data_IF_149483868741
#
_entry.id   IF_149483868741
#
_cell.length_a   1.000
_cell.length_b   1.000
_cell.length_c   1.000
_cell.angle_alpha   90.00
_cell.angle_beta   90.00
_cell.angle_gamma   90.00
#
_symmetry.space_group_name_H-M   'P 1'
#
loop_
_entity.id
_entity.type
_entity.pdbx_description
1 polymer ?
#
# COMPACT_ATOMS: atom_id res chain seq x y z
N UNK A 1 -26.78 19.32 7.24
CA UNK A 1 -25.75 19.61 8.53
C UNK A 1 -25.51 18.23 9.44
N UNK A 2 -24.64 17.26 8.80
CA UNK A 2 -24.20 16.22 9.37
C UNK A 2 -23.74 16.73 10.96
N UNK A 3 -24.22 16.56 12.01
CA UNK A 3 -23.70 16.67 13.10
C UNK A 3 -22.35 15.56 13.67
N UNK A 4 -21.09 16.64 13.41
CA UNK A 4 -19.91 16.25 14.80
C UNK A 4 -19.61 15.22 15.33
N UNK A 5 -20.28 14.43 15.35
CA UNK A 5 -19.59 12.99 15.91
C UNK A 5 -18.88 12.11 14.99
N UNK A 6 -19.61 11.42 13.81
CA UNK A 6 -19.37 10.90 13.30
C UNK A 6 -17.96 11.55 12.22
N UNK A 7 -17.79 12.42 12.00
CA UNK A 7 -17.13 13.41 11.08
C UNK A 7 -15.74 13.54 11.94
N UNK A 8 -15.64 13.69 13.16
CA UNK A 8 -15.16 13.63 15.03
C UNK A 8 -14.17 12.26 14.35
N UNK A 9 -14.83 11.03 14.65
CA UNK A 9 -14.30 9.60 14.52
C UNK A 9 -13.40 9.44 13.32
N UNK A 10 -13.98 9.84 12.02
CA UNK A 10 -13.89 9.79 10.88
C UNK A 10 -11.77 10.47 10.65
N UNK A 11 -11.99 11.51 11.43
CA UNK A 11 -10.80 11.96 11.18
C UNK A 11 -9.77 12.04 12.78
N UNK A 12 -10.29 11.41 13.92
CA UNK A 12 -9.74 11.01 14.96
C UNK A 12 -8.76 10.04 14.76
N UNK A 13 -7.57 9.95 15.43
CA UNK A 13 -6.66 8.77 15.24
C UNK A 13 -6.71 7.49 15.32
N UNK A 14 -7.68 7.25 15.69
CA UNK A 14 -8.49 5.80 16.08
C UNK A 14 -8.37 4.85 14.64
N UNK A 15 -9.32 5.14 13.59
CA UNK A 15 -9.27 4.61 12.61
C UNK A 15 -8.07 3.95 12.05
N UNK A 16 -6.68 4.85 11.93
CA UNK A 16 -5.86 5.25 11.88
C UNK A 16 -4.30 3.85 12.01
N UNK A 17 -4.68 3.90 13.65
CA UNK A 17 -4.45 2.67 14.43
C UNK A 17 -4.69 1.37 14.39
N UNK A 18 -5.51 1.20 13.73
CA UNK A 18 -5.94 -0.09 13.34
C UNK A 18 -5.53 -0.64 11.38
N UNK A 19 -5.00 0.42 10.75
CA UNK A 19 -4.52 0.14 9.77
C UNK A 19 -2.87 -0.80 9.87
N UNK A 20 -2.98 -2.00 9.10
CA UNK A 20 -2.08 -2.76 8.93
C UNK A 20 -1.18 -2.30 7.85
N UNK A 21 -0.36 -1.35 8.07
CA UNK A 21 0.61 -1.01 7.15
C UNK A 21 1.89 -0.95 7.32
N UNK A 22 2.49 -1.48 6.02
CA UNK A 22 3.46 -1.96 5.91
C UNK A 22 4.58 -1.65 4.30
N UNK A 23 6.17 -1.46 4.86
CA UNK A 23 7.03 -1.04 3.91
C UNK A 23 7.32 -2.43 3.14
N UNK A 24 6.96 -2.64 1.90
CA UNK A 24 7.56 -3.67 1.01
C UNK A 24 8.60 -2.97 -0.18
N UNK A 25 9.20 -3.73 -0.86
CA UNK A 25 10.20 -4.03 -1.79
C UNK A 25 9.47 -4.27 -2.73
N UNK A 26 9.75 -3.63 -3.95
CA UNK A 26 9.35 -3.72 -5.41
C UNK A 26 10.17 -4.82 -5.86
N UNK A 27 9.55 -6.20 -6.68
CA UNK A 27 10.08 -7.18 -6.75
C UNK A 27 9.79 -7.42 -8.20
N UNK A 28 8.72 -6.84 -8.93
CA UNK A 28 8.55 -6.74 -10.09
C UNK A 28 7.10 -6.38 -10.66
N UNK A 29 6.84 -6.39 -11.94
CA UNK A 29 5.55 -5.43 -12.07
C UNK A 29 4.92 -6.72 -12.90
N UNK A 30 3.28 -6.74 -12.87
CA UNK A 30 2.76 -7.10 -14.12
C UNK A 30 1.92 -6.23 -14.80
N UNK A 31 1.87 -6.52 -15.99
CA UNK A 31 1.05 -5.60 -17.61
C UNK A 31 -0.05 -6.02 -16.99
N UNK A 32 -0.82 -4.98 -17.19
CA UNK A 32 -2.50 -5.72 -17.10
C UNK A 32 -3.07 -4.75 -18.26
N UNK A 33 -4.47 -4.76 -18.58
CA UNK A 33 -4.93 -3.78 -19.48
C UNK A 33 -6.51 -3.71 -18.44
N UNK A 34 -6.26 -2.16 -18.21
CA UNK A 34 -7.37 -1.61 -17.03
C UNK A 34 -8.09 -0.79 -18.19
N UNK A 35 -9.67 -0.37 -17.93
CA UNK A 35 -10.21 0.52 -18.91
C UNK A 35 -9.85 0.67 -20.29
N UNK A 36 -9.01 -0.54 -20.84
CA UNK A 36 -8.59 -0.60 -22.05
C UNK A 36 -7.45 -0.04 -22.26
N UNK A 37 -6.63 0.26 -21.44
CA UNK A 37 -4.90 0.96 -21.43
C UNK A 37 -4.04 0.10 -20.87
N UNK A 38 -2.89 0.35 -21.10
CA UNK A 38 -1.97 -1.32 -20.18
C UNK A 38 -1.56 0.01 -19.18
N UNK A 39 -2.11 -0.59 -18.24
CA UNK A 39 -1.28 -0.29 -16.69
C UNK A 39 -0.33 -1.44 -16.16
N UNK A 40 0.12 -0.86 -14.96
CA UNK A 40 1.26 -2.16 -14.17
C UNK A 40 0.67 -2.07 -12.93
N UNK A 41 0.64 -3.60 -12.51
CA UNK A 41 0.45 -3.75 -11.28
C UNK A 41 1.76 -3.96 -10.43
N UNK A 42 2.36 -3.53 -9.36
CA UNK A 42 3.50 -3.27 -8.80
C UNK A 42 3.74 -5.21 -8.25
N UNK A 43 4.45 -6.04 -8.22
CA UNK A 43 4.99 -6.54 -7.15
C UNK A 43 5.65 -6.26 -6.29
N UNK A 44 5.26 -6.90 -4.82
CA UNK A 44 5.86 -6.27 -3.48
C UNK A 44 6.29 -7.27 -2.67
N UNK A 45 7.08 -7.53 -2.34
CA UNK A 45 7.60 -8.43 -1.23
C UNK A 45 7.61 -7.13 0.74
N UNK A 46 6.71 -7.96 1.27
CA UNK A 46 6.84 -7.82 2.74
C UNK A 46 7.56 -8.38 3.63
N UNK A 47 8.18 -9.29 2.72
CA UNK A 47 8.99 -10.35 3.99
C UNK A 47 8.49 -11.72 4.32
N UNK A 48 8.93 -12.47 5.53
CA UNK A 48 8.83 -13.62 5.32
C UNK A 48 7.40 -13.79 6.20
N UNK A 49 6.81 -12.81 6.70
CA UNK A 49 6.08 -13.07 7.59
C UNK A 49 4.28 -12.90 6.90
N UNK A 50 4.57 -11.63 5.81
CA UNK A 50 3.30 -11.23 4.90
C UNK A 50 3.24 -11.95 3.17
N UNK A 51 5.12 -12.05 3.06
CA UNK A 51 5.04 -12.65 1.51
C UNK A 51 5.07 -11.54 0.63
N UNK A 52 5.21 -12.05 -0.88
CA UNK A 52 4.82 -11.04 -1.82
C UNK A 52 3.36 -10.93 -2.61
N UNK A 53 2.77 -9.83 -2.42
CA UNK A 53 1.47 -9.14 -2.95
C UNK A 53 1.16 -8.55 -4.07
N UNK A 54 0.33 -8.34 -5.28
CA UNK A 54 0.24 -7.82 -5.65
C UNK A 54 -0.57 -6.17 -5.45
N UNK A 55 -0.23 -5.23 -6.24
CA UNK A 55 -1.38 -3.48 -5.78
C UNK A 55 -2.51 -3.91 -6.60
N UNK A 56 -3.25 -3.50 -5.72
CA UNK A 56 -4.71 -3.61 -5.81
C UNK A 56 -5.34 -2.46 -6.99
N UNK A 57 -4.45 -1.56 -7.43
CA UNK A 57 -5.03 -1.03 -8.42
C UNK A 57 -3.50 -0.43 -9.50
N UNK A 58 -3.92 -0.81 -10.81
CA UNK A 58 -2.78 -0.85 -11.44
C UNK A 58 -2.31 0.76 -12.06
N UNK A 59 -1.48 1.28 -11.70
CA UNK A 59 -0.65 2.60 -11.89
C UNK A 59 -0.64 2.72 -14.02
N UNK A 60 -0.93 3.72 -14.01
CA UNK A 60 -0.85 4.20 -16.01
C UNK A 60 0.69 4.64 -16.03
N UNK A 61 1.18 5.06 -15.24
CA UNK A 61 2.47 5.74 -15.07
C UNK A 61 3.32 6.03 -13.85
N UNK A 62 4.62 5.28 -13.52
CA UNK A 62 4.80 4.83 -12.69
C UNK A 62 6.67 5.56 -12.71
N UNK A 63 6.92 5.97 -14.16
CA UNK A 63 8.36 6.22 -14.41
C UNK A 63 8.82 4.88 -15.48
N UNK A 64 10.27 4.83 -15.66
CA UNK A 64 10.52 3.26 -16.22
C UNK A 64 10.25 2.12 -14.82
N UNK A 65 10.15 0.93 -15.31
CA UNK A 65 10.24 -0.30 -14.46
C UNK A 65 11.01 -0.90 -13.82
N UNK A 66 12.46 -0.35 -14.46
CA UNK A 66 14.12 -0.69 -13.95
C UNK A 66 14.52 0.63 -12.68
N UNK A 67 13.67 1.70 -12.93
CA UNK A 67 13.93 2.40 -11.84
C UNK A 67 12.95 2.80 -10.75
N UNK A 68 12.04 1.62 -10.48
CA UNK A 68 11.51 1.27 -9.43
C UNK A 68 11.49 -0.01 -8.74
N UNK A 69 12.55 -0.74 -9.70
CA UNK A 69 12.87 -1.65 -9.06
C UNK A 69 13.52 -2.03 -7.59
N UNK A 70 13.36 -2.29 -6.74
CA UNK A 70 13.99 -2.70 -5.22
C UNK A 70 13.60 -1.02 -4.65
N UNK A 71 12.96 -0.20 -5.24
CA UNK A 71 12.22 0.77 -4.38
C UNK A 71 11.22 -0.08 -3.11
N UNK A 72 11.43 1.40 -1.89
CA UNK A 72 10.21 0.62 -0.95
C UNK A 72 9.09 1.51 -1.61
N UNK A 73 8.05 0.94 -0.95
CA UNK A 73 6.73 1.39 -1.07
C UNK A 73 5.97 1.26 -0.18
N UNK A 74 4.99 1.79 0.72
CA UNK A 74 4.00 2.10 1.49
C UNK A 74 2.87 1.60 1.19
N UNK A 75 2.19 0.46 1.84
CA UNK A 75 1.08 0.09 1.48
C UNK A 75 -0.24 -0.62 3.08
N UNK A 76 -1.06 -0.54 2.46
CA UNK A 76 -2.17 -0.84 3.80
C UNK A 76 -2.40 -2.42 3.23
N UNK A 77 -2.70 -3.19 4.13
CA UNK A 77 -2.46 -4.97 3.96
C UNK A 77 -4.03 -5.22 3.82
N UNK A 78 -4.55 -4.69 4.79
CA UNK A 78 -5.82 -5.01 5.82
C UNK A 78 -7.08 -4.36 5.25
N UNK A 79 -7.32 -3.58 4.44
CA UNK A 79 -8.46 -2.70 3.82
C UNK A 79 -9.44 -3.85 3.40
N UNK A 80 -10.90 -3.12 4.59
CA UNK A 80 -11.99 -4.62 4.05
C UNK A 80 -12.62 -3.84 2.42
N UNK A 81 -12.05 -4.76 2.04
CA UNK A 81 -12.61 -5.44 0.28
C UNK A 81 -14.10 -5.63 0.71
N UNK A 82 -15.29 -4.89 0.74
CA UNK A 82 -16.74 -5.19 0.25
C UNK A 82 -17.27 -5.90 -0.50
N UNK A 83 -16.11 -6.05 -1.64
CA UNK A 83 -16.70 -6.33 -3.04
C UNK A 83 -16.19 -7.83 -3.32
N UNK A 84 -15.22 -8.46 -2.95
CA UNK A 84 -14.35 -9.67 -3.59
C UNK A 84 -14.08 -10.63 -2.31
N UNK A 85 -15.13 -11.59 -2.25
CA UNK A 85 -15.19 -12.41 -1.80
C UNK A 85 -14.16 -13.53 -2.23
N UNK A 86 -13.03 -13.13 -3.48
CA UNK A 86 -12.34 -14.64 -4.22
C UNK A 86 -11.14 -14.15 -4.18
N UNK A 87 -10.33 -13.12 -3.84
CA UNK A 87 -8.76 -13.04 -4.26
C UNK A 87 -8.09 -12.28 -2.78
N UNK A 88 -7.65 -13.29 -1.95
CA UNK A 88 -6.64 -12.60 -1.13
C UNK A 88 -5.99 -11.41 -1.04
N UNK A 89 -6.14 -10.66 0.17
CA UNK A 89 -5.12 -9.49 0.12
C UNK A 89 -4.05 -8.79 -1.32
N UNK A 90 -4.71 -7.74 -2.00
CA UNK A 90 -3.98 -7.01 -2.83
C UNK A 90 -3.64 -5.76 -1.08
N UNK A 91 -2.23 -5.24 -2.38
CA UNK A 91 -2.12 -4.32 -1.59
C UNK A 91 -2.20 -3.10 -1.79
N UNK A 92 -2.66 -2.08 -1.14
CA UNK A 92 -2.94 -0.77 -1.31
C UNK A 92 -1.86 0.11 -1.25
N UNK A 93 -1.27 0.39 -2.87
CA UNK A 93 -0.03 1.44 -2.64
C UNK A 93 -0.52 2.90 -2.11
N UNK A 94 0.05 3.37 -1.10
CA UNK A 94 -0.56 4.52 -0.88
C UNK A 94 1.12 5.62 -1.92
N UNK A 95 2.55 4.96 -1.91
CA UNK A 95 3.73 5.78 -2.39
C UNK A 95 5.01 5.30 -1.92
N UNK A 96 6.10 5.74 -3.14
CA UNK A 96 7.13 5.30 -2.73
C UNK A 96 7.75 6.20 -1.49
N UNK A 97 8.97 5.23 -1.45
CA UNK A 97 9.72 6.13 0.19
C UNK A 97 10.51 7.01 -0.83
N UNK A 98 11.03 7.56 -0.04
CA UNK A 98 12.23 8.42 -0.21
C UNK A 98 13.92 7.98 0.02
N UNK A 99 15.06 7.70 -0.68
CA UNK A 99 16.24 7.33 -0.18
C UNK A 99 16.89 7.00 1.07
N UNK A 100 16.31 8.04 1.81
CA UNK A 100 16.63 8.70 3.02
C UNK A 100 17.15 7.56 4.52
N UNK A 101 16.20 6.19 3.96
CA UNK A 101 16.12 5.12 5.27
C UNK A 101 15.87 4.22 4.36
N UNK A 102 17.30 2.96 5.03
CA UNK A 102 17.26 1.74 4.39
C UNK A 102 15.74 0.98 5.54
N UNK A 103 14.81 0.86 5.42
CA UNK A 103 13.53 0.11 6.17
C UNK A 103 13.66 -1.26 5.94
N UNK A 104 13.18 -2.07 6.80
CA UNK A 104 13.42 -3.37 6.60
C UNK A 104 12.08 -3.72 6.50
N UNK A 105 12.10 -5.04 5.37
CA UNK A 105 10.53 -5.71 4.53
C UNK A 105 9.63 -5.60 6.26
N UNK A 106 9.64 -5.58 7.44
CA UNK A 106 9.43 -6.46 8.69
C UNK A 106 8.91 -5.33 9.35
N UNK A 107 9.58 -3.73 8.81
CA UNK A 107 8.61 -2.57 9.86
C UNK A 107 7.54 -2.21 9.49
N UNK A 108 6.87 -2.80 10.75
CA UNK A 108 5.53 -1.69 10.53
C UNK A 108 5.37 -0.27 10.89
N UNK A 109 5.20 0.65 10.20
CA UNK A 109 5.02 1.88 10.51
C UNK A 109 4.01 2.00 11.56
N UNK A 110 4.54 2.02 13.02
CA UNK A 110 3.45 3.12 14.36
C UNK A 110 3.32 4.29 14.29
N UNK A 111 1.73 4.48 14.00
CA UNK A 111 1.62 6.05 13.33
C UNK A 111 1.88 6.97 14.83
N UNK A 112 2.09 6.21 15.89
CA UNK A 112 2.24 6.71 16.93
C UNK A 112 3.74 6.94 17.06
N UNK A 113 4.64 7.34 16.29
CA UNK A 113 5.64 6.99 16.45
C UNK A 113 5.94 8.56 15.34
N UNK A 114 5.17 8.68 14.03
CA UNK A 114 5.06 9.82 13.32
C UNK A 114 4.48 11.17 13.44
N UNK A 115 3.68 11.15 14.32
CA UNK A 115 3.22 12.36 14.73
C UNK A 115 3.56 12.90 15.97
N UNK A 116 5.20 12.77 16.25
CA UNK A 116 6.06 13.59 16.89
C UNK A 116 7.24 14.28 16.36
#
# INVERSE_FOLDING_TARGET
MMESTEYRNLVSEKPFADLDLRIGKVVGFELVLEHGEKAHRLILDFGGAVGVRKSSEALPSLGEERDLLSKQALCVLDYPSASIAKMRAQALFLGFMEDEGEFSNEDAIDFAQLAS
#
